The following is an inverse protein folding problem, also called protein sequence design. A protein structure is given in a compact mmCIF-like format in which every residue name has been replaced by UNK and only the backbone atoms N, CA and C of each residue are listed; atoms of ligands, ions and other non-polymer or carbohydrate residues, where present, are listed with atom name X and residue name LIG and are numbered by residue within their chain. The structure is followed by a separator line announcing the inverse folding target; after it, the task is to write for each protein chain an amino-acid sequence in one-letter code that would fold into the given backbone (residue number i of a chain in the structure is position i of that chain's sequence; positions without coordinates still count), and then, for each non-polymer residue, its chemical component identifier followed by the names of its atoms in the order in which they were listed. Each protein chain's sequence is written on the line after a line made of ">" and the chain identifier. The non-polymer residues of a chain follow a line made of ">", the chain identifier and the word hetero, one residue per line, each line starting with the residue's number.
data_IF_487515779176
#
_entry.id   IF_487515779176
#
_cell.length_a   1.000
_cell.length_b   1.000
_cell.length_c   1.000
_cell.angle_alpha   90.00
_cell.angle_beta   90.00
_cell.angle_gamma   90.00
#
_symmetry.space_group_name_H-M   'P 1'
#
loop_
_entity.id
_entity.type
_entity.pdbx_description
1 polymer ?
#
# COMPACT_ATOMS: atom_id res chain seq x y z
N UNK A 1 14.48 -3.08 -10.49
CA UNK A 1 14.78 -2.61 -11.87
C UNK A 1 14.56 -1.73 -12.46
N UNK A 2 15.73 -0.89 -13.52
CA UNK A 2 15.89 0.58 -13.58
C UNK A 2 14.36 1.46 -13.48
N UNK A 3 14.38 2.68 -13.30
CA UNK A 3 13.01 3.76 -13.24
C UNK A 3 12.32 3.71 -14.55
N UNK A 4 10.85 3.74 -14.51
CA UNK A 4 10.35 3.41 -16.04
C UNK A 4 10.63 4.48 -16.31
N UNK A 5 10.82 4.60 -17.53
CA UNK A 5 10.65 5.52 -18.81
C UNK A 5 9.94 4.89 -20.32
N UNK A 6 8.98 5.83 -20.69
CA UNK A 6 8.37 5.71 -21.78
C UNK A 6 9.23 5.38 -23.15
N UNK A 7 9.05 4.58 -23.95
CA UNK A 7 10.17 4.75 -25.47
C UNK A 7 8.64 3.74 -25.73
N UNK A 8 9.71 3.72 -27.43
CA UNK A 8 8.78 2.60 -27.97
C UNK A 8 8.08 1.50 -27.96
N UNK A 9 9.17 0.77 -26.97
CA UNK A 9 8.60 -0.10 -26.25
C UNK A 9 8.31 -0.71 -25.39
N UNK A 10 7.85 0.52 -24.30
CA UNK A 10 7.20 0.28 -22.44
C UNK A 10 6.81 1.71 -22.54
N UNK A 11 5.31 1.22 -22.36
CA UNK A 11 4.29 2.11 -21.99
C UNK A 11 4.32 2.29 -20.30
N UNK A 12 3.75 2.98 -19.50
CA UNK A 12 4.02 3.10 -18.26
C UNK A 12 2.22 3.99 -17.89
N UNK A 13 1.64 3.02 -17.15
CA UNK A 13 0.66 3.76 -16.67
C UNK A 13 0.49 3.98 -15.10
N UNK A 14 0.50 5.18 -14.98
CA UNK A 14 0.21 5.56 -13.38
C UNK A 14 -1.16 5.45 -12.28
N UNK A 15 -0.75 4.98 -11.30
CA UNK A 15 -2.12 4.54 -10.59
C UNK A 15 -2.44 5.31 -9.59
N UNK A 16 -1.71 6.73 -9.62
CA UNK A 16 -2.19 7.88 -8.79
C UNK A 16 -3.76 8.26 -8.61
N UNK A 17 -4.40 8.99 -7.49
CA UNK A 17 -5.09 9.49 -7.56
C UNK A 17 -6.04 9.20 -6.40
N UNK A 18 -7.42 9.07 -6.54
CA UNK A 18 -8.05 8.20 -5.43
C UNK A 18 -8.18 6.87 -5.31
N UNK A 19 -7.81 6.15 -3.83
CA UNK A 19 -8.16 4.83 -3.48
C UNK A 19 -8.93 4.65 -2.46
N UNK A 20 -9.46 3.27 -1.90
CA UNK A 20 -10.66 3.44 -1.23
C UNK A 20 -8.88 2.86 0.12
N UNK A 21 -9.76 3.15 1.32
CA UNK A 21 -8.62 3.36 2.26
C UNK A 21 -9.60 3.15 3.86
N UNK A 22 -9.05 1.71 4.49
CA UNK A 22 -9.27 1.16 6.09
C UNK A 22 -8.75 1.25 6.52
N UNK A 23 -8.36 1.45 8.02
CA UNK A 23 -7.70 1.00 9.48
C UNK A 23 -8.03 -0.27 9.61
N UNK A 24 -7.37 -0.48 10.00
CA UNK A 24 -7.37 -2.51 10.65
C UNK A 24 -7.57 -3.20 11.80
N UNK A 25 -8.08 -1.63 12.79
CA UNK A 25 -8.29 -1.68 14.07
C UNK A 25 -8.09 -3.20 14.40
N UNK A 26 -8.65 -4.13 14.58
CA UNK A 26 -8.82 -5.30 15.25
C UNK A 26 -8.01 -6.26 14.04
N UNK A 27 -6.79 -5.94 13.66
CA UNK A 27 -5.65 -6.31 12.91
C UNK A 27 -6.32 -8.02 12.32
N UNK A 28 -7.54 -7.79 11.78
CA UNK A 28 -8.41 -9.52 10.98
C UNK A 28 -8.40 -8.87 9.73
N UNK A 29 -7.52 -7.94 8.90
CA UNK A 29 -7.94 -7.71 7.56
C UNK A 29 -7.00 -8.76 6.90
N UNK A 30 -6.20 -9.37 7.35
CA UNK A 30 -5.53 -10.60 6.54
C UNK A 30 -6.08 -11.74 6.67
N UNK A 31 -6.64 -12.18 7.95
CA UNK A 31 -7.11 -13.14 8.27
C UNK A 31 -8.68 -13.63 7.67
N UNK A 32 -9.49 -12.19 7.48
CA UNK A 32 -10.54 -12.00 7.05
C UNK A 32 -10.47 -11.64 4.95
N UNK A 33 -8.97 -11.88 4.62
CA UNK A 33 -8.99 -11.61 3.54
C UNK A 33 -9.35 -10.53 2.87
N UNK A 34 -9.17 -9.13 3.22
CA UNK A 34 -10.02 -8.19 2.52
C UNK A 34 -9.60 -8.03 1.27
N UNK A 35 -8.41 -7.90 0.55
CA UNK A 35 -7.92 -8.15 -0.84
C UNK A 35 -9.00 -9.06 -1.28
N UNK A 36 -10.34 -9.91 -1.24
CA UNK A 36 -11.25 -11.20 -1.36
C UNK A 36 -12.37 -10.11 -2.23
N UNK A 37 -12.91 -8.98 -1.62
CA UNK A 37 -13.86 -8.59 -1.69
C UNK A 37 -13.59 -6.54 -1.78
N UNK A 38 -14.46 -6.18 -2.13
CA UNK A 38 -15.04 -4.40 -1.92
C UNK A 38 -14.17 -4.02 -0.70
N UNK A 39 -13.07 -3.33 -0.35
CA UNK A 39 -12.89 -2.62 1.20
C UNK A 39 -14.08 -1.98 1.83
N UNK A 40 -15.18 -2.71 2.67
CA UNK A 40 -16.39 -2.18 3.51
C UNK A 40 -15.79 -0.87 4.30
N UNK A 41 -16.67 -0.08 4.66
CA UNK A 41 -16.58 1.03 5.00
C UNK A 41 -15.66 2.09 4.95
N UNK A 42 -14.77 1.74 4.07
CA UNK A 42 -13.75 2.61 3.45
C UNK A 42 -13.43 3.86 2.85
N UNK A 43 -12.66 5.13 3.21
CA UNK A 43 -13.07 6.49 2.32
C UNK A 43 -11.93 6.45 1.41
N UNK A 44 -12.32 7.53 0.67
CA UNK A 44 -11.18 7.55 -0.59
C UNK A 44 -10.07 8.79 0.18
N UNK A 45 -8.74 8.18 -0.44
CA UNK A 45 -7.38 8.78 -0.22
C UNK A 45 -6.94 8.55 -1.42
N UNK A 46 -5.98 9.94 -1.26
CA UNK A 46 -4.97 10.40 -2.60
C UNK A 46 -3.36 9.55 -1.95
N UNK A 47 -3.61 8.91 -3.00
CA UNK A 47 -2.09 8.57 -3.55
C UNK A 47 -1.51 9.38 -4.82
N UNK A 48 0.05 9.71 -4.52
CA UNK A 48 0.82 9.41 -3.46
C UNK A 48 0.45 10.64 -2.41
N UNK A 49 0.42 9.54 -1.12
CA UNK A 49 0.51 10.58 -0.20
C UNK A 49 0.45 10.25 1.49
N UNK A 50 1.19 10.46 2.31
CA UNK A 50 0.80 10.07 3.69
C UNK A 50 -0.96 10.21 3.88
N UNK A 51 -1.24 9.00 5.12
CA UNK A 51 -2.76 9.29 5.62
C UNK A 51 -2.57 10.13 6.10
N UNK A 52 -1.42 9.95 7.36
CA UNK A 52 -2.06 10.84 8.30
C UNK A 52 -2.60 11.67 8.46
N UNK A 53 -2.41 12.88 7.56
CA UNK A 53 -3.09 14.35 7.39
C UNK A 53 -3.99 14.76 6.56
N UNK A 54 -4.21 13.47 5.62
CA UNK A 54 -5.63 13.53 4.48
C UNK A 54 -6.79 14.00 5.36
N UNK A 55 -6.90 13.30 6.83
CA UNK A 55 -7.88 13.07 7.26
C UNK A 55 -8.13 14.34 8.65
N UNK A 56 -9.04 15.20 9.03
CA UNK A 56 -8.60 15.88 10.35
C UNK A 56 -9.21 15.20 11.48
N UNK A 57 -8.68 13.92 11.58
CA UNK A 57 -8.85 12.85 12.49
C UNK A 57 -7.74 12.18 13.05
N UNK A 58 -7.81 12.61 14.52
CA UNK A 58 -6.48 12.27 15.22
C UNK A 58 -6.36 11.18 15.28
N UNK A 59 -7.57 10.56 15.42
CA UNK A 59 -6.96 8.77 15.35
C UNK A 59 -6.67 8.16 14.23
N UNK A 60 -7.05 8.66 12.82
CA UNK A 60 -5.94 8.19 11.96
C UNK A 60 -5.00 8.75 11.96
N UNK A 61 -4.77 9.92 12.16
CA UNK A 61 -3.26 10.69 12.12
C UNK A 61 -2.42 9.84 13.01
N UNK A 62 -2.85 9.56 14.35
CA UNK A 62 -1.37 8.58 15.37
C UNK A 62 -1.85 7.16 14.95
N UNK A 63 -2.16 6.63 13.88
CA UNK A 63 -2.50 5.14 14.05
C UNK A 63 -1.27 4.26 14.27
N UNK A 64 -1.17 3.07 14.71
CA UNK A 64 0.08 2.30 14.66
C UNK A 64 -0.47 1.18 13.85
N UNK A 65 -0.75 0.05 12.93
CA UNK A 65 -0.84 -1.27 12.60
C UNK A 65 -1.18 -1.12 11.29
N UNK A 66 -2.08 -1.84 11.26
CA UNK A 66 -2.28 -1.80 9.22
C UNK A 66 -3.44 -1.47 9.11
N UNK A 67 -2.88 -1.02 7.89
CA UNK A 67 -4.52 0.04 7.05
C UNK A 67 -3.90 -0.48 5.45
N UNK A 68 -5.25 -0.84 5.00
CA UNK A 68 -5.62 -1.12 3.38
C UNK A 68 -6.20 0.09 2.62
N UNK A 69 -5.22 -0.28 1.31
CA UNK A 69 -5.63 0.94 0.19
C UNK A 69 -6.32 -0.21 -0.80
N UNK A 70 -7.07 0.12 -1.76
CA UNK A 70 -7.83 -0.52 -2.68
C UNK A 70 -8.37 0.25 -3.97
N UNK A 71 -7.77 -0.29 -5.29
CA UNK A 71 -7.95 0.42 -6.52
C UNK A 71 -8.51 -0.56 -7.48
N UNK A 72 -9.52 0.10 -7.88
CA UNK A 72 -10.10 -0.93 -9.62
C UNK A 72 -9.06 -0.48 -10.68
N UNK A 73 -8.41 -1.27 -11.19
CA UNK A 73 -7.63 -0.68 -12.54
C UNK A 73 -7.81 -1.37 -13.90
N UNK A 74 -8.11 -0.46 -14.75
CA UNK A 74 -8.09 -1.34 -15.96
C UNK A 74 -6.43 -1.55 -16.58
N UNK A 75 -6.18 -2.43 -17.42
CA UNK A 75 -5.48 -2.90 -17.64
C UNK A 75 -5.93 -2.56 -19.43
N UNK A 76 -4.91 -1.56 -20.22
CA UNK A 76 -4.91 -1.18 -21.23
C UNK A 76 -4.54 -2.76 -22.41
N UNK A 77 -6.20 -2.92 -23.18
CA UNK A 77 -6.02 -3.83 -23.91
C UNK A 77 -4.79 -4.01 -24.65
N UNK A 78 -4.02 -2.76 -25.29
CA UNK A 78 -2.39 -2.87 -26.10
C UNK A 78 -1.53 -3.87 -25.95
N UNK A 79 -1.41 -3.82 -23.79
CA UNK A 79 -1.16 -4.58 -23.52
C UNK A 79 -0.97 -6.46 -23.49
N UNK A 80 -1.59 -6.62 -24.49
CA UNK A 80 -2.02 -8.39 -24.66
C UNK A 80 -0.72 -8.70 -25.44
N UNK A 81 -0.10 -10.30 -24.39
CA UNK A 81 1.31 -10.70 -24.82
C UNK A 81 2.32 -9.54 -24.66
N UNK A 82 2.57 -8.64 -23.82
CA UNK A 82 3.48 -8.19 -23.10
C UNK A 82 3.38 -8.37 -21.64
N UNK A 83 4.83 -8.46 -21.12
CA UNK A 83 5.31 -8.29 -19.67
C UNK A 83 4.82 -7.28 -18.46
N UNK A 84 3.59 -7.20 -17.96
CA UNK A 84 3.10 -6.72 -17.25
C UNK A 84 4.08 -6.65 -15.99
N UNK A 85 4.35 -4.92 -14.89
CA UNK A 85 4.90 -5.19 -14.13
C UNK A 85 4.30 -4.34 -12.94
N UNK A 86 3.41 -4.37 -12.37
CA UNK A 86 3.26 -3.78 -11.01
C UNK A 86 4.41 -3.40 -10.36
N UNK A 87 4.20 -1.65 -9.92
CA UNK A 87 5.60 -1.29 -9.00
C UNK A 87 5.35 -0.18 -8.15
N UNK A 88 5.83 0.34 -7.49
CA UNK A 88 5.43 1.22 -6.21
C UNK A 88 6.91 1.80 -5.82
N UNK A 89 6.92 3.19 -5.80
CA UNK A 89 8.12 3.59 -5.66
C UNK A 89 8.60 3.88 -4.26
N UNK A 90 7.59 3.91 -2.97
CA UNK A 90 7.69 4.08 -2.18
C UNK A 90 5.93 3.61 -1.16
N UNK A 91 6.22 2.44 -0.85
CA UNK A 91 5.49 2.11 0.47
C UNK A 91 5.77 1.98 1.95
N UNK A 92 5.04 2.67 3.43
CA UNK A 92 5.90 3.15 4.16
C UNK A 92 5.51 2.82 5.62
N UNK A 93 5.86 1.52 6.43
CA UNK A 93 7.13 1.06 6.00
C UNK A 93 7.06 -0.41 5.67
N UNK A 94 6.20 -1.19 5.71
CA UNK A 94 6.25 -2.90 5.04
C UNK A 94 5.13 -2.18 4.31
N UNK A 95 5.16 -3.22 3.06
CA UNK A 95 3.79 -3.12 2.08
C UNK A 95 3.58 -5.12 1.16
N UNK A 96 2.30 -5.25 1.54
CA UNK A 96 2.02 -6.36 0.81
C UNK A 96 0.99 -5.74 0.29
N UNK A 97 0.90 -6.75 -1.35
CA UNK A 97 0.27 -6.35 -2.36
C UNK A 97 -0.70 -7.41 -2.62
N UNK A 98 -1.81 -7.48 -3.19
CA UNK A 98 -2.36 -8.24 -3.62
C UNK A 98 -3.00 -8.07 -5.24
N UNK A 99 -3.05 -8.90 -6.37
CA UNK A 99 -4.15 -8.29 -7.53
C UNK A 99 -4.87 -9.29 -7.82
N UNK A 100 -6.30 -8.77 -7.80
CA UNK A 100 -7.55 -9.88 -7.06
C UNK A 100 -7.27 -10.43 -6.47
N UNK A 101 -7.29 -11.70 -6.47
CA UNK A 101 -7.18 -12.99 -4.85
C UNK A 101 -5.63 -13.67 -4.43
N UNK A 102 -4.41 -12.89 -5.64
CA UNK A 102 -2.93 -13.08 -6.01
C UNK A 102 -2.47 -12.03 -4.97
N UNK A 103 -1.49 -12.97 -3.98
CA UNK A 103 -0.57 -12.03 -3.23
C UNK A 103 0.56 -11.83 -4.17
N UNK A 104 1.25 -11.00 -4.77
CA UNK A 104 2.01 -10.54 -5.95
C UNK A 104 3.58 -10.53 -5.42
N UNK A 105 3.32 -9.35 -4.15
CA UNK A 105 4.69 -9.33 -3.34
C UNK A 105 4.50 -8.18 -2.31
N UNK A 106 5.46 -8.53 -1.69
CA UNK A 106 6.01 -7.70 -0.11
C UNK A 106 7.29 -7.36 -0.03
N UNK A 107 7.42 -6.17 0.78
CA UNK A 107 8.49 -5.55 0.89
C UNK A 107 8.63 -4.79 2.03
N UNK A 108 9.82 -4.96 2.43
CA UNK A 108 10.24 -4.10 3.77
C UNK A 108 11.09 -3.13 3.78
N UNK A 109 10.75 -1.66 4.18
CA UNK A 109 11.87 -0.80 4.12
C UNK A 109 10.57 0.16 3.17
N UNK A 110 10.28 1.38 4.08
CA UNK A 110 9.29 2.42 3.66
C UNK A 110 10.02 3.45 2.25
N UNK A 111 11.28 3.55 2.03
CA UNK A 111 11.31 4.52 0.91
C UNK A 111 12.33 4.25 -0.17
N UNK A 112 12.74 3.15 -0.68
CA UNK A 112 12.71 2.42 -1.80
C UNK A 112 11.70 1.56 -2.86
N UNK A 113 11.69 1.41 -3.75
CA UNK A 113 11.00 0.80 -4.57
C UNK A 113 11.05 -0.66 -4.97
N UNK A 114 9.92 -1.04 -4.69
CA UNK A 114 9.44 -3.08 -5.20
C UNK A 114 8.69 -2.83 -6.28
N UNK A 115 8.94 -4.10 -7.31
CA UNK A 115 7.61 -4.53 -8.21
C UNK A 115 7.62 -5.72 -8.20
N UNK A 116 6.19 -6.30 -8.95
CA UNK A 116 6.13 -7.72 -9.22
C UNK A 116 6.01 -7.70 -10.51
N UNK A 117 6.21 -8.58 -11.34
CA UNK A 117 5.50 -9.37 -12.32
C UNK A 117 4.26 -9.89 -12.22
N UNK A 118 3.24 -9.22 -12.67
CA UNK A 118 1.59 -9.46 -12.39
C UNK A 118 1.30 -9.90 -13.56
N UNK A 119 1.87 -10.30 -14.85
CA UNK A 119 1.52 -10.87 -16.17
C UNK A 119 0.32 -12.15 -15.98
N UNK A 120 0.89 -12.76 -15.13
CA UNK A 120 -0.10 -14.30 -14.76
C UNK A 120 -1.48 -14.05 -14.08
N UNK A 121 -1.51 -12.80 -13.83
CA UNK A 121 -2.60 -12.83 -12.83
C UNK A 121 -3.63 -11.66 -13.31
N UNK A 122 -3.45 -11.20 -14.23
CA UNK A 122 -4.28 -10.01 -15.14
C UNK A 122 -4.30 -10.58 -16.51
N UNK A 123 -5.68 -9.73 -17.04
CA UNK A 123 -5.92 -10.10 -18.39
C UNK A 123 -6.23 -8.63 -19.04
N UNK A 124 -5.11 -8.28 -20.64
CA UNK A 124 -5.46 -6.78 -20.92
C UNK A 124 -7.10 -7.11 -21.66
N UNK A 125 -7.20 -5.64 -21.77
CA UNK A 125 -8.55 -5.34 -21.74
C UNK A 125 -9.41 -5.66 -20.22
N UNK A 126 -9.28 -5.91 -19.25
CA UNK A 126 -10.14 -6.01 -18.55
C UNK A 126 -9.74 -5.31 -17.35
N UNK A 127 -10.52 -5.50 -16.13
CA UNK A 127 -10.39 -4.67 -14.71
C UNK A 127 -9.71 -5.54 -13.85
N UNK A 128 -8.79 -5.20 -12.82
CA UNK A 128 -8.09 -5.87 -11.88
C UNK A 128 -8.40 -5.34 -10.65
N UNK A 129 -8.49 -5.84 -9.46
CA UNK A 129 -8.52 -5.03 -7.87
C UNK A 129 -6.52 -5.13 -7.55
N UNK A 130 -6.46 -4.31 -7.31
CA UNK A 130 -5.30 -3.79 -6.44
C UNK A 130 -5.37 -3.31 -5.39
N UNK A 131 -5.12 -4.20 -4.42
CA UNK A 131 -4.91 -4.56 -2.34
C UNK A 131 -3.53 -4.17 -2.22
N UNK A 132 -3.34 -2.52 -1.07
CA UNK A 132 -2.14 -2.98 -0.64
C UNK A 132 -2.30 -2.86 0.75
N UNK A 133 -2.14 -3.87 1.80
CA UNK A 133 -1.54 -3.79 3.11
C UNK A 133 -0.37 -3.23 3.80
N UNK A 134 -0.57 -1.77 4.36
CA UNK A 134 0.42 -1.08 4.57
C UNK A 134 0.58 -1.03 5.86
N UNK A 135 2.15 -1.12 6.74
CA UNK A 135 1.99 -1.58 7.73
C UNK A 135 3.30 -0.30 8.36
N UNK A 136 2.94 0.53 9.51
CA UNK A 136 3.33 1.52 9.83
C UNK A 136 4.35 1.21 11.62
N UNK A 137 4.59 0.07 11.92
CA UNK A 137 5.29 -0.07 13.29
C UNK A 137 6.52 -0.42 13.11
N UNK A 138 6.83 0.38 13.94
CA UNK A 138 8.29 0.15 13.81
C UNK A 138 9.17 -0.84 15.29
N UNK A 139 9.97 -1.46 15.05
CA UNK A 139 10.87 -2.70 16.73
C UNK A 139 11.86 -2.22 15.94
N UNK A 140 12.88 -3.00 16.48
CA UNK A 140 14.36 -2.57 16.42
C UNK A 140 14.67 -3.35 15.48
N UNK A 141 14.13 -4.31 14.69
CA UNK A 141 14.62 -4.69 13.33
C UNK A 141 14.03 -3.62 12.28
N UNK A 142 13.27 -2.87 12.14
CA UNK A 142 13.18 -2.54 11.19
C UNK A 142 13.81 -0.88 11.15
N UNK A 143 13.89 -0.44 9.86
CA UNK A 143 14.63 0.46 9.57
C UNK A 143 13.64 1.82 8.93
N UNK A 144 13.33 3.21 9.75
CA UNK A 144 13.68 3.28 10.80
C UNK A 144 13.34 2.19 12.15
N UNK A 145 14.11 2.34 13.28
CA UNK A 145 13.80 1.57 14.56
C UNK A 145 13.14 2.09 15.55
N UNK A 146 12.23 1.92 16.23
CA UNK A 146 11.06 2.24 17.35
C UNK A 146 10.93 1.72 17.90
N UNK A 147 9.90 1.66 18.58
CA UNK A 147 8.98 0.76 19.45
C UNK A 147 7.14 0.54 19.76
N UNK A 148 5.84 -0.30 19.55
CA UNK A 148 4.82 0.21 19.07
C UNK A 148 4.87 -0.27 21.15
N UNK A 149 4.04 0.53 21.53
CA UNK A 149 3.29 0.60 23.00
C UNK A 149 2.15 0.56 23.43
N UNK A 150 1.65 -0.37 23.75
CA UNK A 150 -0.32 -0.83 23.68
C UNK A 150 -0.34 0.12 25.13
N UNK A 151 -1.35 0.86 25.14
CA UNK A 151 -2.20 1.34 26.87
C UNK A 151 -2.85 0.31 26.96
N UNK A 152 -3.52 1.04 28.38
CA UNK A 152 -4.28 0.31 28.73
C UNK A 152 -5.71 -0.43 28.23
N UNK A 153 -5.67 0.57 27.19
CA UNK A 153 -7.35 -0.05 26.42
C UNK A 153 -7.34 -0.36 24.84
N UNK A 154 -5.91 -1.28 24.85
CA UNK A 154 -5.19 -2.27 23.66
C UNK A 154 -4.95 -1.01 22.64
N UNK A 155 -4.58 0.39 22.82
CA UNK A 155 -4.61 1.20 21.89
C UNK A 155 -2.86 1.12 21.11
N UNK A 156 -2.37 1.41 19.91
CA UNK A 156 -1.41 0.82 20.12
C UNK A 156 -0.30 2.64 20.17
N UNK A 157 0.51 2.50 20.48
CA UNK A 157 0.80 3.87 20.28
C UNK A 157 2.27 3.68 19.75
N UNK A 158 3.25 4.33 18.49
CA UNK A 158 4.15 4.12 18.08
C UNK A 158 4.88 4.88 19.20
N UNK A 159 6.71 4.72 19.34
CA UNK A 159 7.33 5.61 19.40
C UNK A 159 8.61 5.17 18.84
N UNK A 160 9.60 6.11 18.86
CA UNK A 160 10.82 5.97 17.87
C UNK A 160 11.82 6.77 18.30
N UNK A 161 12.97 6.61 17.89
CA UNK A 161 14.28 6.97 18.04
C UNK A 161 14.78 8.65 17.49
N UNK A 162 13.61 8.82 16.42
CA UNK A 162 14.02 10.35 15.30
C UNK A 162 13.14 11.27 16.16
N UNK A 163 13.55 12.45 15.24
CA UNK A 163 12.67 13.70 15.45
C UNK A 163 11.42 13.48 14.47
N UNK A 164 11.50 12.97 13.28
CA UNK A 164 10.67 13.61 12.48
C UNK A 164 9.44 12.78 12.89
N UNK A 165 8.48 13.17 12.07
CA UNK A 165 7.00 12.43 12.54
C UNK A 165 6.98 11.34 11.62
N UNK A 166 6.19 10.08 12.21
CA UNK A 166 6.11 8.52 11.63
C UNK A 166 5.46 8.39 10.32
N UNK A 167 5.31 9.23 9.34
CA UNK A 167 4.26 9.46 8.28
C UNK A 167 4.59 8.22 7.70
N UNK A 168 3.57 7.92 7.06
CA UNK A 168 3.03 6.48 6.69
C UNK A 168 1.74 6.16 5.55
N UNK A 169 2.12 5.08 4.65
CA UNK A 169 1.05 5.37 3.65
C UNK A 169 2.12 4.89 2.19
N UNK A 170 1.33 5.33 1.43
CA UNK A 170 1.54 4.72 -0.29
C UNK A 170 2.33 6.65 -0.49
N UNK A 171 3.83 6.60 -0.20
CA UNK A 171 4.31 8.39 -0.16
C UNK A 171 4.56 8.38 -1.79
N UNK A 172 4.74 7.42 -2.59
CA UNK A 172 5.38 7.86 -3.71
C UNK A 172 4.53 6.59 -5.11
N UNK A 173 4.38 7.17 -6.30
CA UNK A 173 3.22 6.69 -7.47
C UNK A 173 3.63 5.07 -7.62
#
# INVERSE_FOLDING_TARGET
>A
MLRPVETPTREIKKLDGLWAFSLDRENCGIDQRWWESALQESRAIAVPGSFNDQFADADIRNYAGNVWYQREVFIPKGWAGQRIVLRFDAVTHYGKVWVNNQEVMEHQGGYTPFEADVTPYVIAGKSVRITVCVNNELNWQTIPPGMVITDENGKKKQSYFHDFFNYAGIHRS
#
